data_IF_282691559709
#
_entry.id   IF_282691559709
#
_cell.length_a   1.000
_cell.length_b   1.000
_cell.length_c   1.000
_cell.angle_alpha   90.00
_cell.angle_beta   90.00
_cell.angle_gamma   90.00
#
_symmetry.space_group_name_H-M   'P 1'
#
loop_
_entity.id
_entity.type
_entity.pdbx_description
1 polymer ?
#
# COMPACT_ATOMS: atom_id res chain seq x y z
N UNK A 1 -11.30 -22.20 -8.04
CA UNK A 1 -10.94 -21.66 -8.96
C UNK A 1 -9.67 -20.70 -8.62
N UNK A 2 -9.07 -19.96 -9.51
CA UNK A 2 -7.52 -19.46 -9.42
C UNK A 2 -7.92 -17.88 -9.39
N UNK A 3 -6.84 -17.57 -8.37
CA UNK A 3 -7.06 -15.81 -8.30
C UNK A 3 -6.60 -15.57 -10.03
N UNK A 4 -6.28 -16.19 -10.93
CA UNK A 4 -5.80 -15.49 -12.31
C UNK A 4 -7.32 -15.11 -12.76
N UNK A 5 -8.86 -16.05 -12.36
CA UNK A 5 -9.94 -16.08 -12.38
C UNK A 5 -10.30 -14.84 -11.60
N UNK A 6 -10.13 -14.75 -11.04
CA UNK A 6 -10.65 -13.51 -9.79
C UNK A 6 -10.10 -12.19 -10.57
N UNK A 7 -8.49 -12.12 -10.91
CA UNK A 7 -8.04 -10.96 -11.45
C UNK A 7 -8.80 -10.59 -12.40
N UNK A 8 -8.92 -11.12 -13.74
CA UNK A 8 -9.77 -11.24 -15.00
C UNK A 8 -11.32 -10.56 -15.06
N UNK A 9 -11.32 -9.61 -15.77
CA UNK A 9 -12.85 -9.05 -16.20
C UNK A 9 -13.25 -8.37 -14.78
N UNK A 10 -12.64 -8.43 -13.33
CA UNK A 10 -13.01 -7.31 -12.44
C UNK A 10 -11.86 -6.29 -12.04
N UNK A 11 -12.86 -5.02 -11.99
CA UNK A 11 -11.94 -3.99 -11.22
C UNK A 11 -11.19 -4.22 -10.06
N UNK A 12 -9.92 -3.81 -10.18
CA UNK A 12 -8.93 -4.65 -9.28
C UNK A 12 -7.87 -3.36 -8.36
N UNK A 13 -7.84 -2.90 -7.40
CA UNK A 13 -6.95 -2.11 -6.99
C UNK A 13 -5.54 -3.20 -5.94
N UNK A 14 -4.61 -2.90 -6.23
CA UNK A 14 -3.60 -4.01 -5.53
C UNK A 14 -2.84 -3.02 -4.60
N UNK A 15 -2.68 -3.52 -3.43
CA UNK A 15 -1.50 -2.62 -2.44
C UNK A 15 -0.82 -3.83 -1.91
N UNK A 16 0.88 -3.07 -2.54
CA UNK A 16 1.88 -3.85 -2.16
C UNK A 16 2.00 -3.50 -0.48
N UNK A 17 2.47 -4.54 -0.22
CA UNK A 17 2.82 -3.89 1.59
C UNK A 17 4.49 -4.27 1.36
N UNK A 18 5.53 -3.18 0.75
CA UNK A 18 6.53 -3.69 0.68
C UNK A 18 7.73 -3.83 1.90
N UNK A 19 8.56 -4.49 2.16
CA UNK A 19 9.30 -5.38 2.82
C UNK A 19 10.48 -5.85 2.73
N UNK A 20 11.72 -6.64 3.64
CA UNK A 20 12.55 -7.25 3.39
C UNK A 20 11.64 -8.66 2.82
N UNK A 21 11.10 -8.91 3.48
CA UNK A 21 9.96 -10.00 3.60
C UNK A 21 9.53 -9.99 2.40
N UNK A 22 8.94 -9.43 1.91
CA UNK A 22 8.00 -9.52 0.70
C UNK A 22 8.71 -10.00 -0.34
N UNK A 23 9.91 -9.12 -0.35
CA UNK A 23 10.78 -9.58 -1.81
C UNK A 23 11.39 -10.91 -1.44
N UNK A 24 11.30 -11.96 -0.74
CA UNK A 24 12.06 -13.48 -0.02
C UNK A 24 10.89 -13.72 -0.53
N UNK A 25 9.42 -13.39 -0.87
CA UNK A 25 8.48 -14.55 -0.78
C UNK A 25 8.18 -14.32 -2.29
N UNK A 26 8.15 -15.78 -2.91
CA UNK A 26 8.02 -16.32 -4.46
C UNK A 26 6.95 -16.07 -4.45
N UNK A 27 5.86 -16.43 -3.85
CA UNK A 27 4.17 -15.85 -3.88
C UNK A 27 3.95 -14.40 -4.20
N UNK A 28 4.68 -13.54 -3.37
CA UNK A 28 4.43 -12.48 -3.35
C UNK A 28 4.66 -11.45 -4.52
N UNK A 29 6.18 -12.07 -4.96
CA UNK A 29 6.61 -11.55 -6.41
C UNK A 29 5.74 -12.22 -7.58
N UNK A 30 5.19 -13.42 -7.73
CA UNK A 30 4.20 -13.38 -8.19
C UNK A 30 3.26 -12.90 -8.84
N UNK A 31 2.48 -12.88 -7.41
CA UNK A 31 1.49 -11.51 -7.32
C UNK A 31 1.82 -10.42 -8.12
N UNK A 32 3.12 -9.54 -7.81
CA UNK A 32 3.29 -8.62 -8.25
C UNK A 32 3.71 -8.59 -9.74
N UNK A 33 3.94 -9.57 -10.22
CA UNK A 33 4.21 -10.07 -11.62
C UNK A 33 3.20 -9.90 -12.39
N UNK A 34 1.99 -10.61 -11.52
CA UNK A 34 0.43 -10.69 -12.15
C UNK A 34 -0.44 -9.24 -12.88
N UNK A 35 -0.27 -8.64 -11.44
CA UNK A 35 -0.57 -7.47 -11.69
C UNK A 35 -0.50 -6.38 -12.14
N UNK A 36 1.18 -6.56 -12.68
CA UNK A 36 2.29 -6.06 -13.47
C UNK A 36 1.34 -5.86 -15.60
N UNK A 37 1.27 -7.63 -15.24
CA UNK A 37 0.86 -8.18 -16.61
C UNK A 37 -0.59 -7.54 -16.95
N UNK A 38 -1.29 -7.96 -15.78
CA UNK A 38 -2.83 -7.26 -15.65
C UNK A 38 -3.13 -5.71 -15.87
N UNK A 39 -2.19 -5.11 -15.75
CA UNK A 39 -1.91 -3.69 -15.66
C UNK A 39 -3.19 -3.13 -14.79
N UNK A 40 -3.29 -4.00 -13.84
CA UNK A 40 -3.73 -3.33 -13.04
C UNK A 40 -3.67 -2.14 -11.55
N UNK A 41 -4.49 -1.58 -10.91
CA UNK A 41 -4.21 -0.55 -10.55
C UNK A 41 -3.39 -0.51 -9.66
N UNK A 42 -2.10 0.19 -9.07
CA UNK A 42 -1.63 -0.18 -7.82
C UNK A 42 -1.16 0.81 -6.61
N UNK A 43 -1.08 0.68 -5.51
CA UNK A 43 -0.32 1.48 -4.63
C UNK A 43 0.88 0.68 -3.78
N UNK A 44 1.61 1.31 -3.45
CA UNK A 44 2.75 0.47 -2.50
C UNK A 44 3.12 1.27 -1.61
N UNK A 45 2.99 0.44 -0.86
CA UNK A 45 3.44 1.30 1.03
C UNK A 45 4.77 0.32 1.65
N UNK A 46 5.31 1.33 1.54
CA UNK A 46 6.58 0.73 2.05
C UNK A 46 6.83 0.64 3.23
N UNK A 47 6.58 -0.28 4.66
CA UNK A 47 6.75 -0.57 6.09
C UNK A 47 7.86 -0.14 6.20
N UNK A 48 7.83 0.16 7.91
CA UNK A 48 9.00 1.27 8.56
C UNK A 48 10.41 0.23 8.21
N UNK A 49 11.25 1.00 7.70
CA UNK A 49 12.78 0.61 7.19
C UNK A 49 12.92 0.50 6.23
N UNK A 50 11.93 0.24 5.13
CA UNK A 50 12.00 -0.05 3.90
C UNK A 50 11.77 1.38 2.92
N UNK A 51 13.11 1.39 2.00
CA UNK A 51 13.11 2.77 1.44
C UNK A 51 12.86 2.36 -0.04
N UNK A 52 12.56 3.47 -0.47
CA UNK A 52 12.37 3.51 -2.07
C UNK A 52 13.61 3.14 -2.71
N UNK A 53 14.77 3.25 -2.49
CA UNK A 53 15.81 2.57 -3.59
C UNK A 53 15.90 0.79 -3.48
N UNK A 54 15.29 0.30 -2.54
CA UNK A 54 14.89 -1.27 -1.94
C UNK A 54 13.96 -1.72 -3.02
N UNK A 55 12.80 -1.20 -3.96
CA UNK A 55 12.06 -1.41 -4.49
C UNK A 55 12.41 -2.39 -5.97
N UNK A 56 11.99 -3.40 -5.73
CA UNK A 56 12.33 -4.56 -7.20
C UNK A 56 11.47 -5.03 -7.77
N UNK A 57 12.04 -5.71 -8.56
CA UNK A 57 10.87 -6.61 -9.50
C UNK A 57 9.99 -5.41 -10.57
N UNK A 58 8.24 -6.26 -10.18
CA UNK A 58 7.60 -5.75 -11.83
C UNK A 58 7.43 -3.94 -11.63
N UNK A 59 7.27 -4.11 -10.11
CA UNK A 59 6.68 -2.37 -10.09
C UNK A 59 7.59 -1.53 -10.15
N UNK A 60 7.13 -0.09 -10.69
CA UNK A 60 7.94 0.93 -11.25
C UNK A 60 8.71 1.66 -10.37
N UNK A 61 9.34 1.66 -9.62
CA UNK A 61 10.38 2.78 -8.76
C UNK A 61 10.00 4.18 -9.04
N UNK A 62 9.54 4.38 -10.01
CA UNK A 62 9.57 5.67 -10.56
C UNK A 62 8.29 6.29 -9.54
N UNK A 63 7.53 5.31 -9.40
CA UNK A 63 6.08 5.78 -8.95
C UNK A 63 6.52 6.09 -7.40
N UNK A 64 5.74 7.09 -6.86
CA UNK A 64 5.75 7.59 -5.42
C UNK A 64 4.66 6.33 -4.63
N UNK A 65 5.61 5.47 -3.99
CA UNK A 65 4.80 5.21 -2.82
C UNK A 65 4.33 5.73 -1.46
N UNK A 66 3.82 4.66 -0.78
CA UNK A 66 3.18 5.53 0.51
C UNK A 66 4.24 5.01 1.68
N UNK A 67 5.13 5.77 2.27
CA UNK A 67 6.25 5.64 3.35
C UNK A 67 5.78 5.27 4.56
N UNK A 68 5.64 4.82 5.75
CA UNK A 68 4.77 4.32 6.71
C UNK A 68 5.70 5.27 7.75
N UNK A 69 7.06 4.98 7.52
CA UNK A 69 8.16 5.79 8.48
C UNK A 69 8.38 6.97 8.19
N UNK A 70 7.93 7.93 7.00
CA UNK A 70 7.83 9.14 6.50
C UNK A 70 7.38 10.76 7.22
N UNK A 71 7.62 11.21 6.61
CA UNK A 71 6.70 12.51 7.34
C UNK A 71 5.47 12.27 7.46
N UNK A 72 4.90 12.43 9.07
CA UNK A 72 3.88 11.97 9.27
C UNK A 72 2.85 12.93 8.55
N UNK A 73 2.41 14.35 8.19
CA UNK A 73 1.96 14.88 7.74
C UNK A 73 1.60 14.38 6.60
N UNK A 74 3.01 14.36 5.72
CA UNK A 74 2.75 13.87 4.08
C UNK A 74 2.16 12.48 4.50
N UNK A 75 2.24 11.73 5.35
CA UNK A 75 2.02 10.47 4.98
C UNK A 75 0.41 10.06 5.26
N UNK A 76 0.26 11.79 6.08
CA UNK A 76 -1.24 11.38 6.11
C UNK A 76 -2.53 11.71 5.20
N UNK A 77 -1.65 12.83 4.22
CA UNK A 77 -2.00 13.74 3.10
C UNK A 77 -2.21 12.15 2.00
N UNK A 78 -1.22 11.55 2.09
CA UNK A 78 -1.29 10.47 1.01
C UNK A 78 -2.18 8.97 1.38
N UNK A 79 -2.32 8.98 2.51
CA UNK A 79 -3.67 8.16 3.16
C UNK A 79 -4.87 8.51 2.41
N UNK A 80 -5.21 9.75 2.65
CA UNK A 80 -6.40 10.12 2.42
C UNK A 80 -6.36 10.20 0.67
N UNK A 81 -5.65 10.84 -0.16
CA UNK A 81 -5.43 10.43 -1.45
C UNK A 81 -5.44 9.09 -1.99
N UNK A 82 -5.43 8.06 -1.25
CA UNK A 82 -5.41 6.86 -1.13
C UNK A 82 -7.21 6.47 -1.28
N UNK A 83 -7.64 7.20 -0.06
CA UNK A 83 -8.99 6.69 0.42
C UNK A 83 -10.00 7.47 -0.97
N UNK A 84 -9.41 8.51 -1.12
CA UNK A 84 -10.36 9.47 -2.11
C UNK A 84 -10.31 8.43 -3.57
N UNK A 85 -9.26 8.40 -4.06
CA UNK A 85 -8.78 7.29 -5.26
C UNK A 85 -9.83 5.76 -5.42
N UNK A 86 -9.75 5.03 -3.81
CA UNK A 86 -10.53 3.92 -4.02
C UNK A 86 -12.08 4.62 -4.06
N UNK A 87 -12.57 5.31 -3.45
CA UNK A 87 -13.79 5.66 -3.31
C UNK A 87 -14.39 6.10 -4.20
N UNK A 88 -13.52 6.59 -5.34
CA UNK A 88 -13.43 7.09 -6.77
C UNK A 88 -13.74 5.68 -8.00
N UNK A 89 -12.75 4.84 -7.56
CA UNK A 89 -12.60 3.75 -8.60
C UNK A 89 -13.89 3.02 -8.37
N UNK A 90 -14.40 2.87 -7.30
CA UNK A 90 -15.02 1.68 -6.93
C UNK A 90 -16.73 2.52 -6.79
N UNK A 91 -16.25 3.76 -6.71
CA UNK A 91 -17.98 4.33 -6.73
C UNK A 91 -18.88 3.84 -5.13
N UNK A 92 -17.68 4.06 -4.58
CA UNK A 92 -18.08 3.98 -3.09
C UNK A 92 -18.80 5.27 -2.41
N UNK A 93 -19.87 4.65 -1.44
CA UNK A 93 -20.57 5.99 -0.62
C UNK A 93 -19.24 6.88 0.15
N UNK A 94 -19.46 8.18 0.21
CA UNK A 94 -18.41 8.59 1.11
C UNK A 94 -18.64 8.61 2.84
N UNK A 95 -17.40 8.27 3.02
CA UNK A 95 -17.01 8.02 5.20
C UNK A 95 -17.25 8.91 5.47
N UNK A 96 -18.12 9.33 6.31
CA UNK A 96 -17.93 10.28 7.61
C UNK A 96 -16.55 10.52 8.29
N UNK A 97 -16.27 12.27 8.07
CA UNK A 97 -15.18 12.64 7.92
C UNK A 97 -14.64 12.56 9.45
N UNK A 98 -15.39 12.01 10.67
CA UNK A 98 -15.14 12.17 12.06
C UNK A 98 -14.32 10.61 12.11
N UNK A 99 -15.54 9.87 11.46
CA UNK A 99 -15.07 8.42 11.70
C UNK A 99 -13.45 8.47 10.78
N UNK A 100 -13.65 8.35 9.72
CA UNK A 100 -12.25 8.16 9.22
C UNK A 100 -10.99 8.72 10.39
N UNK A 101 -11.62 10.09 10.36
CA UNK A 101 -9.93 11.32 11.13
C UNK A 101 -9.55 10.09 12.45
N UNK A 102 -10.87 9.66 13.02
CA UNK A 102 -10.49 8.40 14.37
C UNK A 102 -9.39 7.73 13.36
N UNK A 103 -10.27 6.79 12.80
CA UNK A 103 -9.45 5.78 12.52
C UNK A 103 -7.84 5.78 11.96
N UNK A 104 -7.70 6.65 11.03
CA UNK A 104 -6.42 7.50 10.36
C UNK A 104 -5.64 7.64 11.81
N UNK A 105 -5.93 8.77 12.66
CA UNK A 105 -4.88 8.65 14.04
C UNK A 105 -4.90 7.57 14.70
N UNK A 106 -5.66 7.09 14.75
CA UNK A 106 -5.72 5.45 15.69
C UNK A 106 -4.61 4.36 14.76
N UNK A 107 -4.49 4.42 13.64
CA UNK A 107 -3.57 3.88 12.38
C UNK A 107 -2.33 4.67 12.57
N UNK A 108 -1.99 5.64 12.42
CA UNK A 108 -0.89 6.57 12.61
C UNK A 108 -0.08 6.07 13.63
N UNK A 109 -1.00 6.09 14.70
CA UNK A 109 -0.30 5.95 16.31
C UNK A 109 0.21 4.50 16.55
N UNK A 110 -0.35 3.32 16.00
CA UNK A 110 0.18 2.48 15.82
C UNK A 110 1.41 2.34 15.08
N UNK A 111 1.46 3.07 14.27
CA UNK A 111 2.87 2.92 13.28
C UNK A 111 3.98 3.56 13.93
N UNK A 112 3.59 4.38 14.56
CA UNK A 112 4.63 5.31 15.32
C UNK A 112 4.67 4.35 16.83
N UNK A 113 4.34 3.78 17.47
CA UNK A 113 5.06 2.77 18.32
C UNK A 113 5.63 1.65 17.98
N UNK A 114 5.19 1.08 16.18
CA UNK A 114 5.78 0.09 15.97
C UNK A 114 6.80 0.71 15.00
N UNK A 115 7.21 1.88 15.20
CA UNK A 115 9.04 2.18 14.74
C UNK A 115 9.81 2.10 15.37
N UNK A 116 9.59 1.82 17.05
CA UNK A 116 10.53 1.79 17.76
C UNK A 116 10.92 0.08 17.98
N UNK A 117 10.24 -0.68 17.13
CA UNK A 117 10.25 -2.26 17.42
C UNK A 117 11.29 -2.24 16.14
N UNK A 118 10.47 -1.22 14.86
CA UNK A 118 11.91 -1.89 13.64
C UNK A 118 12.92 -1.21 13.92
N UNK A 119 13.08 0.22 14.55
CA UNK A 119 14.21 1.00 14.84
C UNK A 119 15.30 0.18 15.62
N UNK A 120 15.21 -0.78 16.34
CA UNK A 120 15.32 -1.38 17.55
C UNK A 120 16.88 -2.43 16.69
N UNK A 121 18.01 -2.51 17.08
CA UNK A 121 19.08 -3.43 16.45
C UNK A 121 19.28 -4.51 16.18
#
# INVERSE_FOLDING_TARGET
KTIKNRLFGKKVHVIFMLSQNYYTSVMCLNEMGAAWILQHTYTSILLPGYEYRNIKGAIDAGKVGIKLDGDPAELRARLIQLRNQIQKEFRLPPMDEITWNRKLDYFMNCIKASDSVFAAP
#
